data_IF_754310879086
#
_entry.id   IF_754310879086
#
_cell.length_a   1.000
_cell.length_b   1.000
_cell.length_c   1.000
_cell.angle_alpha   90.00
_cell.angle_beta   90.00
_cell.angle_gamma   90.00
#
_symmetry.space_group_name_H-M   'P 1'
#
loop_
_entity.id
_entity.type
_entity.pdbx_description
1 polymer ?
#
# COMPACT_ATOMS: atom_id res chain seq x y z
N UNK A 1 24.44 -31.51 15.75
CA UNK A 1 22.54 -30.98 14.99
C UNK A 1 22.83 -30.17 15.94
N UNK A 2 22.27 -28.78 15.80
CA UNK A 2 21.22 -27.52 16.70
C UNK A 2 21.50 -26.49 15.36
N UNK A 3 20.76 -26.24 14.51
CA UNK A 3 20.28 -25.54 14.04
C UNK A 3 19.00 -25.12 14.09
N UNK A 4 18.54 -24.41 14.98
CA UNK A 4 16.97 -23.77 15.19
C UNK A 4 17.53 -22.64 16.46
N UNK A 5 16.53 -21.36 16.22
CA UNK A 5 15.85 -20.70 15.35
C UNK A 5 16.52 -19.27 15.68
N UNK A 6 17.10 -18.43 14.88
CA UNK A 6 17.60 -17.12 15.01
C UNK A 6 15.63 -16.85 14.24
N UNK A 7 14.85 -16.37 15.30
CA UNK A 7 13.35 -16.23 14.78
C UNK A 7 13.67 -14.73 14.45
N UNK A 8 14.03 -14.25 13.07
CA UNK A 8 14.46 -13.54 12.26
C UNK A 8 13.25 -12.58 12.24
N UNK A 9 13.19 -11.86 13.46
CA UNK A 9 12.64 -10.64 13.65
C UNK A 9 13.09 -9.33 12.42
N UNK A 10 12.40 -9.71 11.17
CA UNK A 10 12.89 -8.90 10.11
C UNK A 10 12.32 -7.68 10.54
N UNK A 11 12.85 -7.05 10.69
CA UNK A 11 12.63 -5.40 10.60
C UNK A 11 11.67 -5.09 9.47
N UNK A 12 10.49 -4.87 10.07
CA UNK A 12 8.97 -4.68 8.93
C UNK A 12 9.26 -3.56 8.02
N UNK A 13 10.33 -3.14 7.58
CA UNK A 13 10.92 -2.13 6.74
C UNK A 13 10.04 -2.51 5.17
N UNK A 14 9.25 -1.13 5.26
CA UNK A 14 8.54 -0.83 3.92
C UNK A 14 9.71 -0.68 3.08
N UNK A 15 9.76 -1.88 1.96
CA UNK A 15 11.17 -1.67 1.00
C UNK A 15 10.11 -0.69 -0.52
N UNK A 16 10.25 0.28 -0.06
CA UNK A 16 9.10 1.50 -1.19
C UNK A 16 10.06 1.18 -2.36
N UNK A 17 9.81 0.88 -3.42
CA UNK A 17 10.02 1.47 -5.21
C UNK A 17 9.03 1.35 -6.12
N UNK A 18 9.73 2.46 -6.38
CA UNK A 18 9.13 2.96 -7.97
C UNK A 18 9.25 2.19 -9.03
N UNK A 19 8.68 1.73 -9.43
CA UNK A 19 8.92 0.92 -10.84
C UNK A 19 8.34 1.31 -12.42
N UNK A 20 8.93 1.93 -12.84
CA UNK A 20 8.47 2.58 -14.25
C UNK A 20 7.10 1.95 -14.99
N UNK A 21 6.46 2.62 -15.39
CA UNK A 21 4.95 1.94 -15.81
C UNK A 21 4.76 2.84 -17.22
N UNK A 22 4.93 4.30 -17.28
CA UNK A 22 5.00 4.82 -18.87
C UNK A 22 6.23 6.12 -18.60
N UNK A 23 6.40 6.90 -19.52
CA UNK A 23 7.30 7.81 -19.21
C UNK A 23 6.89 8.64 -18.34
N UNK A 24 6.24 9.43 -17.68
CA UNK A 24 5.06 9.94 -16.43
C UNK A 24 5.13 8.77 -15.74
N UNK A 25 5.19 7.91 -15.43
CA UNK A 25 3.97 6.95 -14.64
C UNK A 25 4.93 5.80 -13.56
N UNK A 26 4.69 5.64 -12.79
CA UNK A 26 5.19 4.92 -12.07
C UNK A 26 4.15 4.17 -11.50
N UNK A 27 4.49 3.09 -10.74
CA UNK A 27 3.98 1.84 -10.10
C UNK A 27 4.58 1.93 -8.53
N UNK A 28 4.10 2.40 -7.36
CA UNK A 28 4.88 2.13 -5.93
C UNK A 28 4.54 0.98 -5.64
N UNK A 29 5.50 -0.16 -5.35
CA UNK A 29 5.18 -1.80 -4.63
C UNK A 29 6.35 -1.55 -3.37
N UNK A 30 5.46 -1.92 -2.88
CA UNK A 30 6.38 -2.11 -1.42
C UNK A 30 6.99 -4.03 -1.72
N UNK A 31 8.30 -4.16 -1.55
CA UNK A 31 9.15 -4.90 -1.76
C UNK A 31 8.84 -5.81 -0.40
N UNK A 32 9.01 -5.49 0.30
CA UNK A 32 8.83 -6.26 1.77
C UNK A 32 7.08 -7.68 1.50
N UNK A 33 6.29 -7.08 0.95
CA UNK A 33 5.32 -8.43 0.31
C UNK A 33 6.45 -8.82 -1.45
N UNK A 34 5.47 -10.47 -0.46
CA UNK A 34 5.68 -10.99 -1.98
C UNK A 34 5.56 -10.64 -3.52
N UNK A 35 6.31 -10.97 -4.28
CA UNK A 35 6.19 -9.84 -5.63
C UNK A 35 4.80 -10.64 -6.58
N UNK A 36 4.20 -11.70 -6.17
CA UNK A 36 2.99 -11.87 -6.97
C UNK A 36 1.82 -12.00 -6.24
N UNK A 37 1.92 -11.13 -4.66
CA UNK A 37 0.82 -10.55 -4.16
C UNK A 37 0.41 -9.25 -4.73
N UNK A 38 -1.06 -9.10 -4.63
CA UNK A 38 -1.88 -7.83 -5.46
C UNK A 38 -0.95 -6.47 -4.05
N UNK A 39 -1.03 -7.08 -3.09
CA UNK A 39 -1.05 -5.84 -1.86
C UNK A 39 0.27 -5.32 -2.20
N UNK A 40 0.90 -6.01 -2.79
CA UNK A 40 2.66 -5.50 -2.84
C UNK A 40 2.29 -4.02 -3.48
N UNK A 41 1.43 -3.73 -4.59
CA UNK A 41 0.89 -2.64 -5.27
C UNK A 41 0.31 -1.67 -4.21
N UNK A 42 1.18 -0.28 -4.14
CA UNK A 42 0.72 0.17 -2.58
C UNK A 42 0.06 2.03 -3.87
N UNK A 43 1.11 2.08 -4.81
CA UNK A 43 -0.21 3.04 -5.92
C UNK A 43 0.76 3.33 -6.79
N UNK A 44 -0.28 3.87 -7.89
CA UNK A 44 -0.02 4.65 -9.01
C UNK A 44 0.37 5.82 -9.09
N UNK A 45 2.05 6.40 -9.76
CA UNK A 45 2.63 7.41 -9.49
C UNK A 45 1.96 8.12 -10.91
N UNK A 46 1.96 9.53 -11.19
CA UNK A 46 1.99 10.26 -12.14
C UNK A 46 2.30 11.34 -11.84
N UNK A 47 3.17 11.71 -12.90
CA UNK A 47 3.69 13.26 -13.08
C UNK A 47 3.15 14.17 -13.62
N UNK A 48 2.47 15.09 -13.13
CA UNK A 48 1.32 16.07 -14.17
C UNK A 48 2.35 16.97 -15.05
N UNK A 49 1.51 17.57 -15.70
CA UNK A 49 2.65 19.04 -16.81
C UNK A 49 2.70 20.02 -15.71
N UNK A 50 2.37 20.08 -14.84
CA UNK A 50 2.32 21.15 -14.00
C UNK A 50 4.12 20.68 -13.39
N UNK A 51 4.26 19.40 -13.33
CA UNK A 51 5.49 19.07 -12.22
C UNK A 51 5.16 18.69 -11.26
N UNK A 52 3.82 18.47 -10.73
CA UNK A 52 3.38 18.04 -9.25
C UNK A 52 3.29 16.52 -9.73
N UNK A 53 3.17 15.64 -8.58
CA UNK A 53 3.10 14.23 -8.66
C UNK A 53 1.86 13.61 -8.22
N UNK A 54 1.09 13.29 -8.88
CA UNK A 54 -0.02 12.61 -8.86
C UNK A 54 -0.27 11.88 -8.05
N UNK A 55 -0.42 10.54 -6.52
CA UNK A 55 -0.42 9.63 -6.22
C UNK A 55 -2.36 8.83 -6.55
N UNK A 56 -2.33 7.69 -7.21
CA UNK A 56 -3.48 6.76 -6.94
C UNK A 56 -3.80 5.92 -6.12
N UNK A 57 -4.19 5.87 -4.65
CA UNK A 57 -3.73 4.90 -3.63
C UNK A 57 -4.16 3.87 -3.94
N UNK A 58 -4.39 2.37 -4.16
CA UNK A 58 -4.75 1.21 -4.44
C UNK A 58 -5.51 0.66 -3.31
N UNK A 59 -4.58 0.35 -1.51
CA UNK A 59 -4.40 -0.26 -1.23
C UNK A 59 -5.86 0.05 0.22
N UNK A 60 -6.02 1.19 0.10
CA UNK A 60 -7.22 2.02 1.31
C UNK A 60 -7.36 3.35 0.24
N UNK A 61 -8.78 2.91 0.32
CA UNK A 61 -9.69 4.19 0.01
C UNK A 61 -9.55 5.38 0.16
N UNK A 62 -8.12 5.85 0.03
CA UNK A 62 -7.33 7.47 0.73
C UNK A 62 -7.85 7.89 -0.71
N UNK A 63 -8.43 7.07 -2.24
CA UNK A 63 -8.38 8.20 -3.30
C UNK A 63 -6.86 8.71 -3.99
N UNK A 64 -6.90 9.88 -4.32
CA UNK A 64 -5.99 10.08 -4.69
C UNK A 64 -5.35 11.62 -4.08
N UNK A 65 -4.10 11.87 -3.89
CA UNK A 65 -3.09 12.65 -3.67
C UNK A 65 -2.16 13.50 -4.21
N UNK A 66 -1.62 15.12 -3.82
CA UNK A 66 -0.55 15.59 -5.18
C UNK A 66 0.52 15.67 -4.14
N UNK A 67 1.63 15.73 -5.16
CA UNK A 67 2.89 15.93 -4.06
C UNK A 67 4.07 16.57 -4.89
N UNK A 68 4.49 17.50 -4.72
CA UNK A 68 5.47 18.58 -5.00
C UNK A 68 7.10 17.32 -5.24
N UNK A 69 7.08 16.87 -4.22
CA UNK A 69 8.33 16.02 -4.53
C UNK A 69 7.90 14.53 -4.46
N UNK A 70 8.75 13.68 -4.80
CA UNK A 70 9.16 11.81 -4.51
C UNK A 70 9.59 11.98 -2.85
N UNK A 71 9.70 12.66 -2.65
CA UNK A 71 10.20 12.50 -1.31
C UNK A 71 9.16 12.78 -0.46
N UNK A 72 7.99 13.36 -0.44
CA UNK A 72 6.94 13.65 -0.12
C UNK A 72 6.16 12.77 -0.10
N UNK A 73 6.10 12.02 -1.07
CA UNK A 73 5.67 10.66 -2.08
C UNK A 73 5.64 9.49 -0.47
N UNK A 74 7.04 9.37 -0.90
CA UNK A 74 7.18 8.12 -0.01
C UNK A 74 7.07 8.08 1.16
N UNK A 75 7.44 9.76 2.27
CA UNK A 75 6.75 9.32 3.54
C UNK A 75 5.57 9.94 3.87
N UNK A 76 4.73 9.70 2.48
CA UNK A 76 3.57 9.40 2.73
C UNK A 76 2.87 8.27 2.40
N UNK A 77 3.45 7.54 2.03
CA UNK A 77 3.58 6.14 1.63
C UNK A 77 3.63 5.16 2.87
N UNK A 78 4.56 5.34 3.28
CA UNK A 78 5.30 5.28 4.58
C UNK A 78 4.12 5.58 5.84
N UNK A 79 4.08 6.74 5.91
CA UNK A 79 2.77 6.82 6.92
C UNK A 79 1.64 5.92 6.78
N UNK A 80 1.21 6.10 5.68
CA UNK A 80 -0.06 5.51 5.34
C UNK A 80 0.09 3.51 5.20
N UNK A 81 1.29 3.17 5.21
CA UNK A 81 1.25 1.42 5.40
C UNK A 81 1.41 1.16 6.67
N UNK A 82 1.72 1.79 7.49
CA UNK A 82 1.54 2.07 9.29
C UNK A 82 0.45 2.81 9.76
N UNK A 83 -0.24 3.71 9.24
CA UNK A 83 -1.64 3.53 9.29
C UNK A 83 -2.78 2.08 9.24
N UNK A 84 -2.08 1.68 8.06
CA UNK A 84 -2.98 0.68 7.67
C UNK A 84 -2.69 -0.48 8.52
N UNK A 85 -1.23 -1.05 8.72
CA UNK A 85 -0.85 -2.31 9.80
C UNK A 85 -1.25 -1.69 11.42
N UNK A 86 -1.52 -0.47 11.89
CA UNK A 86 -2.43 -0.25 12.88
C UNK A 86 -4.13 -0.12 12.98
N UNK A 87 -4.29 -0.90 11.78
CA UNK A 87 -5.51 -0.75 12.13
C UNK A 87 -6.43 -2.69 11.83
N UNK A 88 -4.98 -3.13 11.69
CA UNK A 88 -5.09 -4.70 11.91
C UNK A 88 -6.35 -5.67 10.94
N UNK A 89 -5.94 -6.46 10.83
CA UNK A 89 -7.43 -7.13 10.40
C UNK A 89 -8.69 -7.18 11.01
N UNK A 90 -9.06 -5.95 10.75
CA UNK A 90 -10.58 -5.53 10.90
C UNK A 90 -11.15 -6.62 10.66
N UNK A 91 -12.22 -7.49 11.80
CA UNK A 91 -12.82 -8.90 11.50
C UNK A 91 -13.70 -8.36 10.66
N UNK A 92 -13.95 -8.37 9.28
CA UNK A 92 -14.97 -7.91 8.06
C UNK A 92 -16.60 -7.79 9.09
N UNK A 93 -16.82 -6.75 9.46
CA UNK A 93 -18.11 -6.65 10.08
C UNK A 93 -18.67 -7.58 9.29
N UNK A 94 -19.61 -8.85 10.24
CA UNK A 94 -20.46 -9.83 9.49
C UNK A 94 -21.58 -8.90 9.18
N UNK A 95 -21.78 -8.99 7.52
CA UNK A 95 -22.76 -8.45 7.26
C UNK A 95 -24.18 -9.17 6.95
N UNK A 96 -24.93 -8.38 8.09
CA UNK A 96 -26.19 -8.68 8.45
C UNK A 96 -27.06 -9.23 7.47
N UNK A 97 -27.05 -10.71 7.51
CA UNK A 97 -27.88 -11.67 6.87
C UNK A 97 -29.08 -11.55 7.53
N UNK A 98 -30.10 -10.33 7.17
CA UNK A 98 -31.82 -10.55 7.22
C UNK A 98 -32.00 -10.78 5.65
N UNK A 99 -32.26 -11.99 5.93
CA UNK A 99 -33.11 -12.09 4.71
C UNK A 99 -34.34 -10.79 4.48
N UNK A 100 -35.19 -10.88 3.19
CA UNK A 100 -35.96 -9.56 3.15
C UNK A 100 -37.54 -10.40 3.73
N UNK A 101 -37.81 -10.13 4.98
CA UNK A 101 -39.03 -10.22 5.59
C UNK A 101 -40.24 -10.84 4.71
N UNK A 102 -40.79 -11.34 3.99
CA UNK A 102 -41.40 -11.94 3.03
C UNK A 102 -42.68 -12.72 3.91
N UNK A 103 -43.96 -11.63 3.78
CA UNK A 103 -45.45 -11.89 4.42
C UNK A 103 -45.39 -11.99 6.00
#
# INVERSE_FOLDING_TARGET
>A
MSESAEANMRDDVHQLVLTPLADRAWRLRDQAIDRGDPSSLVAYVELREDGIYEAVWVSVGCGTARFASLEMLFLAAVQMLEQCRSLGALKPDPIPHRPPAHA
#
